data_IF_785846984544
#
_entry.id   IF_785846984544
#
_cell.length_a   1.000
_cell.length_b   1.000
_cell.length_c   1.000
_cell.angle_alpha   90.00
_cell.angle_beta   90.00
_cell.angle_gamma   90.00
#
_symmetry.space_group_name_H-M   'P 1'
#
loop_
_entity.id
_entity.type
_entity.pdbx_description
1 polymer ?
#
# COMPACT_ATOMS: atom_id res chain seq x y z
N UNK A 1 4.25 -29.82 -34.90
CA UNK A 1 2.86 -29.00 -34.06
C UNK A 1 3.47 -29.14 -32.91
N UNK A 2 3.89 -28.37 -32.28
CA UNK A 2 4.72 -28.55 -30.72
C UNK A 2 3.44 -28.49 -30.02
N UNK A 3 3.03 -29.89 -29.06
CA UNK A 3 2.14 -29.96 -28.21
C UNK A 3 3.14 -29.98 -26.80
N UNK A 4 3.18 -28.14 -26.30
CA UNK A 4 3.29 -28.31 -25.31
C UNK A 4 2.00 -28.25 -24.66
N UNK A 5 2.08 -28.64 -23.65
CA UNK A 5 1.68 -28.86 -22.20
C UNK A 5 0.70 -27.30 -21.69
N UNK A 6 -0.67 -26.81 -22.05
CA UNK A 6 -0.89 -25.49 -21.11
C UNK A 6 -0.02 -25.49 -20.17
N UNK A 7 -0.17 -25.76 -19.25
CA UNK A 7 0.91 -25.95 -18.37
C UNK A 7 1.83 -25.42 -18.53
N UNK A 8 2.90 -25.43 -19.35
CA UNK A 8 4.20 -24.80 -19.60
C UNK A 8 4.40 -23.65 -20.25
N UNK A 9 3.01 -22.77 -20.78
CA UNK A 9 2.80 -21.88 -21.55
C UNK A 9 2.50 -21.00 -20.50
N UNK A 10 1.24 -21.62 -19.68
CA UNK A 10 0.67 -20.69 -18.59
C UNK A 10 2.03 -19.82 -17.16
N UNK A 11 2.92 -20.98 -17.73
CA UNK A 11 3.94 -20.86 -16.44
C UNK A 11 4.68 -19.85 -16.70
N UNK A 12 5.50 -20.37 -17.71
CA UNK A 12 6.97 -19.40 -18.66
C UNK A 12 6.62 -18.06 -19.39
N UNK A 13 5.31 -18.05 -20.15
CA UNK A 13 4.86 -16.94 -20.56
C UNK A 13 4.05 -16.29 -20.06
N UNK A 14 2.96 -16.41 -19.05
CA UNK A 14 2.08 -15.88 -17.99
C UNK A 14 2.65 -15.02 -16.86
N UNK A 15 3.42 -15.92 -16.19
CA UNK A 15 4.04 -15.34 -14.93
C UNK A 15 5.04 -14.07 -15.47
N UNK A 16 5.97 -13.90 -16.50
CA UNK A 16 6.73 -12.77 -16.84
C UNK A 16 5.72 -11.20 -16.87
N UNK A 17 4.77 -11.72 -17.36
CA UNK A 17 3.28 -10.91 -18.06
C UNK A 17 2.80 -10.18 -16.26
N UNK A 18 2.39 -11.24 -15.94
CA UNK A 18 1.50 -11.13 -14.84
C UNK A 18 2.34 -10.43 -13.57
N UNK A 19 3.77 -10.54 -13.58
CA UNK A 19 4.29 -10.56 -12.44
C UNK A 19 4.54 -8.51 -12.50
N UNK A 20 4.48 -7.65 -13.56
CA UNK A 20 4.74 -6.58 -13.95
C UNK A 20 3.01 -6.47 -13.30
N UNK A 21 2.00 -6.40 -13.51
CA UNK A 21 0.43 -6.13 -13.29
C UNK A 21 0.05 -6.05 -11.72
N UNK A 22 0.79 -7.38 -10.63
CA UNK A 22 1.00 -8.04 -9.64
C UNK A 22 1.09 -6.39 -8.98
N UNK A 23 2.46 -6.21 -9.47
CA UNK A 23 3.36 -4.63 -8.84
C UNK A 23 2.40 -3.52 -8.82
N UNK A 24 1.99 -3.27 -10.03
CA UNK A 24 1.20 -2.06 -10.08
C UNK A 24 -0.43 -1.88 -9.55
N UNK A 25 -0.78 -2.94 -9.27
CA UNK A 25 -2.04 -3.79 -8.58
C UNK A 25 -1.41 -3.27 -6.85
N UNK A 26 -0.41 -3.94 -6.89
CA UNK A 26 -0.21 -3.87 -5.22
C UNK A 26 0.25 -2.34 -4.48
N UNK A 27 1.21 -1.40 -5.44
CA UNK A 27 1.10 0.19 -5.51
C UNK A 27 0.13 0.40 -5.01
N UNK A 28 -1.28 0.17 -5.95
CA UNK A 28 -2.52 0.82 -5.67
C UNK A 28 -3.17 0.63 -4.34
N UNK A 29 -3.20 -0.48 -4.21
CA UNK A 29 -3.99 -1.14 -2.99
C UNK A 29 -3.35 -0.79 -1.67
N UNK A 30 -2.04 -0.98 -1.60
CA UNK A 30 -1.42 -0.14 -0.37
C UNK A 30 -1.86 0.75 0.04
N UNK A 31 -1.96 2.34 -0.67
CA UNK A 31 -2.38 3.51 0.12
C UNK A 31 -3.78 3.25 0.44
N UNK A 32 -4.34 2.54 -0.53
CA UNK A 32 -5.85 2.35 -0.06
C UNK A 32 -6.55 1.83 0.97
N UNK A 33 -5.52 0.54 1.04
CA UNK A 33 -5.54 -0.33 2.61
C UNK A 33 -5.44 0.75 3.86
N UNK A 34 -3.96 1.08 3.72
CA UNK A 34 -3.82 2.33 4.83
C UNK A 34 -5.10 2.83 5.26
N UNK A 35 -5.88 3.67 4.44
CA UNK A 35 -7.06 4.65 4.46
C UNK A 35 -7.91 4.02 5.01
N UNK A 36 -8.14 2.42 4.54
CA UNK A 36 -9.26 2.17 4.69
C UNK A 36 -9.33 1.53 6.52
N UNK A 37 -7.81 1.06 6.82
CA UNK A 37 -7.49 0.57 8.12
C UNK A 37 -7.68 1.19 8.92
N UNK A 38 -7.10 2.63 8.62
CA UNK A 38 -7.19 3.79 10.07
C UNK A 38 -8.59 4.49 9.98
N UNK A 39 -9.63 4.14 9.05
CA UNK A 39 -10.96 4.40 9.27
C UNK A 39 -11.38 3.28 10.49
N UNK A 40 -11.17 2.07 10.04
CA UNK A 40 -11.22 0.91 10.48
C UNK A 40 -10.83 1.26 12.10
N UNK A 41 -9.83 1.69 11.94
CA UNK A 41 -9.29 1.79 13.84
C UNK A 41 -9.99 3.09 15.04
N UNK A 42 -10.58 4.05 13.76
CA UNK A 42 -11.49 5.11 14.36
C UNK A 42 -12.79 4.82 14.89
N UNK A 43 -13.52 3.59 13.79
CA UNK A 43 -14.61 3.48 14.07
C UNK A 43 -14.50 1.94 15.16
N UNK A 44 -13.70 1.39 15.43
CA UNK A 44 -13.30 0.06 16.22
C UNK A 44 -13.55 0.88 17.80
N UNK A 45 -13.03 2.11 17.67
CA UNK A 45 -12.30 2.62 19.12
C UNK A 45 -11.29 1.68 19.82
N UNK A 46 -9.97 1.54 19.47
CA UNK A 46 -9.22 0.63 19.49
C UNK A 46 -8.37 1.52 20.88
N UNK A 47 -8.12 1.12 21.92
CA UNK A 47 -7.39 1.08 23.02
C UNK A 47 -6.00 2.21 22.86
N UNK A 48 -5.37 1.66 21.75
CA UNK A 48 -4.01 2.52 21.60
C UNK A 48 -3.86 2.32 19.73
N UNK A 49 -3.89 3.51 19.17
CA UNK A 49 -3.51 3.80 17.95
C UNK A 49 -3.98 4.94 17.64
N UNK A 50 -3.61 5.95 15.97
CA UNK A 50 -3.45 7.14 15.64
C UNK A 50 -4.73 7.30 15.50
N UNK A 51 -6.12 6.63 15.36
CA UNK A 51 -7.47 6.69 15.54
C UNK A 51 -7.89 7.37 16.33
N UNK A 52 -7.55 7.08 17.74
CA UNK A 52 -7.65 7.50 19.34
C UNK A 52 -7.31 8.49 19.10
N UNK A 53 -5.84 8.76 18.85
CA UNK A 53 -5.27 9.99 19.47
C UNK A 53 -6.08 11.29 18.52
N UNK A 54 -6.47 10.80 17.24
CA UNK A 54 -7.12 11.53 16.36
C UNK A 54 -8.69 12.06 17.36
N UNK A 55 -9.69 10.93 17.68
CA UNK A 55 -10.65 11.35 18.73
C UNK A 55 -10.26 12.14 19.76
N UNK A 56 -9.59 11.71 20.53
CA UNK A 56 -9.16 12.13 21.80
C UNK A 56 -8.45 14.22 21.26
N UNK A 57 -8.29 14.32 20.63
CA UNK A 57 -7.27 15.81 20.01
C UNK A 57 -9.18 16.24 19.72
N UNK A 58 -9.56 15.58 18.98
CA UNK A 58 -11.36 15.91 18.69
C UNK A 58 -12.26 16.42 19.91
N UNK A 59 -12.09 15.56 20.80
CA UNK A 59 -13.08 15.79 21.88
C UNK A 59 -12.69 16.94 22.99
N UNK A 60 -10.77 17.07 22.80
CA UNK A 60 -10.02 17.99 23.88
C UNK A 60 -10.12 19.76 23.06
N UNK A 61 -10.69 19.79 21.69
CA UNK A 61 -10.39 20.53 20.80
C UNK A 61 -9.00 21.28 20.68
N UNK A 62 -7.76 20.63 20.95
CA UNK A 62 -6.41 20.57 20.58
C UNK A 62 -6.64 20.72 19.09
N UNK A 63 -6.79 21.63 18.33
CA UNK A 63 -6.20 21.76 16.47
C UNK A 63 -5.11 21.36 16.42
N UNK A 64 -3.72 21.47 16.83
CA UNK A 64 -2.53 21.37 16.92
C UNK A 64 -2.33 19.75 16.76
N UNK A 65 -3.07 19.67 17.77
CA UNK A 65 -2.54 17.75 18.01
C UNK A 65 -3.19 17.12 16.36
N UNK A 66 -4.83 17.46 16.42
CA UNK A 66 -5.09 16.58 15.08
C UNK A 66 -4.51 17.10 14.08
N UNK A 67 -3.94 18.48 13.60
CA UNK A 67 -2.53 18.48 12.43
C UNK A 67 -2.07 17.82 12.64
N UNK A 68 -0.95 17.31 13.47
CA UNK A 68 -0.11 16.32 13.75
C UNK A 68 -0.20 15.47 13.46
N UNK A 69 -1.57 14.75 13.79
CA UNK A 69 -1.29 13.31 13.06
C UNK A 69 -2.11 13.12 11.81
N UNK A 70 -2.87 14.10 11.93
CA UNK A 70 -3.20 14.06 10.02
C UNK A 70 -1.49 14.35 9.06
N UNK A 71 -0.47 14.85 9.89
CA UNK A 71 0.69 14.91 9.37
C UNK A 71 1.45 13.65 9.23
N UNK A 72 1.73 13.16 10.37
CA UNK A 72 2.15 12.01 10.32
C UNK A 72 1.24 10.35 9.49
N UNK A 73 0.14 10.71 8.75
CA UNK A 73 -0.31 10.29 8.52
C UNK A 73 -0.33 10.10 7.08
N UNK A 74 -0.14 11.52 6.41
CA UNK A 74 -0.08 11.84 5.07
C UNK A 74 1.96 11.12 5.20
N UNK A 75 2.80 11.43 5.92
CA UNK A 75 4.11 11.16 5.65
C UNK A 75 4.22 9.53 5.70
N UNK A 76 3.28 8.72 5.90
CA UNK A 76 3.45 7.07 6.18
C UNK A 76 3.13 6.83 4.93
N UNK A 77 1.78 7.61 4.33
CA UNK A 77 1.11 6.98 3.39
C UNK A 77 2.50 7.67 2.09
N UNK A 78 2.87 8.40 1.77
CA UNK A 78 3.47 9.39 1.33
C UNK A 78 5.02 8.19 1.28
N UNK A 79 5.31 7.82 2.42
CA UNK A 79 6.35 6.81 2.45
C UNK A 79 6.46 5.25 1.92
N UNK A 80 5.34 4.73 2.15
CA UNK A 80 4.92 3.42 1.63
C UNK A 80 4.78 3.76 -0.01
N UNK A 81 4.07 4.73 -0.92
CA UNK A 81 3.66 4.96 -1.95
C UNK A 81 5.43 5.15 -2.65
N UNK A 82 5.93 5.65 -2.03
CA UNK A 82 7.40 5.93 -2.56
C UNK A 82 8.25 4.70 -2.43
N UNK A 83 8.32 3.95 -1.07
CA UNK A 83 8.70 2.78 -1.05
C UNK A 83 8.31 1.72 -2.59
N UNK A 84 7.22 1.56 -2.57
CA UNK A 84 6.14 0.89 -3.87
C UNK A 84 6.88 1.34 -5.22
N UNK A 85 6.94 2.66 -5.71
CA UNK A 85 7.84 2.87 -6.52
C UNK A 85 9.48 3.07 -6.67
N UNK A 86 10.10 2.57 -5.80
CA UNK A 86 11.27 2.29 -5.97
C UNK A 86 11.51 0.96 -5.86
N UNK A 87 10.58 -0.45 -5.31
CA UNK A 87 10.74 -1.58 -5.88
C UNK A 87 10.51 -1.78 -7.58
N UNK A 88 9.56 -0.86 -7.84
CA UNK A 88 9.34 -1.46 -9.58
C UNK A 88 10.74 -0.44 -10.17
N UNK A 89 11.13 0.39 -9.65
CA UNK A 89 12.53 1.11 -10.16
C UNK A 89 13.72 -0.43 -10.54
N UNK A 90 13.98 -0.54 -8.99
CA UNK A 90 14.74 -2.27 -8.95
C UNK A 90 14.34 -3.55 -9.70
N UNK A 91 13.15 -4.00 -10.06
CA UNK A 91 12.24 -4.87 -11.09
C UNK A 91 12.29 -4.89 -12.25
N UNK A 92 12.42 -3.36 -12.88
CA UNK A 92 12.87 -3.29 -14.14
C UNK A 92 14.29 -3.11 -14.26
N UNK A 93 14.77 -2.84 -13.55
CA UNK A 93 16.16 -2.69 -14.03
C UNK A 93 16.88 -4.60 -13.90
N UNK A 94 16.32 -5.14 -13.02
CA UNK A 94 16.36 -6.58 -13.29
C UNK A 94 16.27 -7.06 -14.47
N UNK A 95 15.22 -6.41 -15.40
CA UNK A 95 14.62 -7.42 -16.30
C UNK A 95 15.55 -6.37 -18.01
N UNK A 96 16.61 -6.09 -17.17
CA UNK A 96 17.68 -5.26 -18.76
C UNK A 96 18.61 -5.73 -18.52
N UNK A 97 18.86 -6.71 -17.34
CA UNK A 97 20.10 -7.39 -17.60
C UNK A 97 20.10 -8.62 -18.10
#
# INVERSE_FOLDING_TARGET
>A
MYHHPLYYNLRYAYLPLIKGYILSAVETCLPLSFKVGVMAEVFVSAQHGIGKQLYLARVQIDMIGIFAWILWMVIIVWMLTKFSTLIMGWIQNKNKK
#
